data_IF_652373098005
#
_entry.id   IF_652373098005
#
_cell.length_a   1.000
_cell.length_b   1.000
_cell.length_c   1.000
_cell.angle_alpha   90.00
_cell.angle_beta   90.00
_cell.angle_gamma   90.00
#
_symmetry.space_group_name_H-M   'P 1'
#
loop_
_entity.id
_entity.type
_entity.pdbx_description
1 polymer ?
#
# COMPACT_ATOMS: atom_id res chain seq x y z
N UNK A 1 29.93 -2.57 18.71
CA UNK A 1 28.57 -1.50 18.33
C UNK A 1 27.22 -2.37 17.44
N UNK A 2 27.68 -2.45 15.93
CA UNK A 2 27.19 -3.03 15.07
C UNK A 2 26.53 -4.42 15.29
N UNK A 3 27.11 -5.50 16.11
CA UNK A 3 26.73 -6.51 16.47
C UNK A 3 25.60 -6.43 17.63
N UNK A 4 26.31 -5.86 18.55
CA UNK A 4 24.97 -5.55 20.18
C UNK A 4 23.82 -4.93 19.23
N UNK A 5 23.82 -3.92 18.38
CA UNK A 5 22.77 -3.58 17.99
C UNK A 5 21.43 -4.82 16.95
N UNK A 6 22.49 -5.31 15.84
CA UNK A 6 21.75 -6.51 16.00
C UNK A 6 21.34 -7.60 16.35
N UNK A 7 22.11 -7.56 17.47
CA UNK A 7 21.65 -9.22 18.61
C UNK A 7 20.18 -8.54 19.31
N UNK A 8 20.06 -7.20 19.99
CA UNK A 8 19.16 -6.75 20.25
C UNK A 8 18.18 -6.16 19.33
N UNK A 9 18.10 -5.97 18.33
CA UNK A 9 16.76 -5.87 17.25
C UNK A 9 16.39 -7.61 16.76
N UNK A 10 17.06 -8.51 16.76
CA UNK A 10 16.96 -9.94 16.67
C UNK A 10 15.84 -10.38 18.15
N UNK A 11 16.77 -9.78 19.12
CA UNK A 11 16.05 -10.54 20.33
C UNK A 11 14.44 -9.78 20.70
N UNK A 12 14.55 -8.23 20.43
CA UNK A 12 13.23 -7.69 20.28
C UNK A 12 12.16 -8.58 19.48
N UNK A 13 12.49 -9.16 17.97
CA UNK A 13 11.56 -9.69 17.04
C UNK A 13 11.10 -11.34 18.04
N UNK A 14 12.07 -11.25 18.52
CA UNK A 14 11.52 -12.78 19.32
C UNK A 14 10.65 -13.17 20.48
N UNK A 15 11.02 -11.81 21.22
CA UNK A 15 10.39 -11.17 22.18
C UNK A 15 9.12 -11.17 22.13
N UNK A 16 8.73 -9.97 20.85
CA UNK A 16 6.98 -9.79 20.76
C UNK A 16 6.50 -11.10 19.93
N UNK A 17 7.43 -11.82 19.08
CA UNK A 17 6.70 -13.10 18.59
C UNK A 17 6.35 -14.08 19.94
N UNK A 18 7.23 -14.16 20.68
CA UNK A 18 6.88 -15.09 21.86
C UNK A 18 5.76 -14.35 22.78
N UNK A 19 5.82 -13.00 23.13
CA UNK A 19 4.29 -12.41 24.07
C UNK A 19 3.17 -12.36 23.06
N UNK A 20 3.35 -12.36 21.52
CA UNK A 20 2.13 -12.08 20.52
C UNK A 20 1.41 -14.23 20.62
N UNK A 21 2.38 -14.98 20.69
CA UNK A 21 2.08 -16.36 21.24
C UNK A 21 1.49 -16.75 22.34
N UNK A 22 2.09 -16.41 23.54
CA UNK A 22 1.56 -16.23 24.85
C UNK A 22 0.10 -15.50 24.95
N UNK A 23 0.28 -14.35 24.01
CA UNK A 23 -1.35 -13.58 24.04
C UNK A 23 -2.48 -14.51 23.85
N UNK A 24 -1.91 -15.01 22.41
CA UNK A 24 -2.91 -16.24 22.01
C UNK A 24 -3.61 -17.08 22.26
N UNK A 25 -2.62 -18.00 23.23
CA UNK A 25 -3.08 -18.86 24.01
C UNK A 25 -3.59 -18.45 25.40
N UNK A 26 -3.28 -17.11 26.33
CA UNK A 26 -3.46 -16.65 27.26
C UNK A 26 -5.37 -16.28 27.01
N UNK A 27 -5.55 -16.01 25.80
CA UNK A 27 -7.02 -15.24 25.48
C UNK A 27 -7.60 -16.64 25.30
N UNK A 28 -7.61 -17.36 24.44
CA UNK A 28 -7.99 -18.68 24.46
C UNK A 28 -8.22 -19.33 25.20
N UNK A 29 -7.43 -19.57 26.70
CA UNK A 29 -7.49 -20.23 28.33
C UNK A 29 -8.81 -19.58 28.37
N UNK A 30 -8.58 -17.63 28.80
CA UNK A 30 -10.01 -17.37 29.37
C UNK A 30 -11.10 -17.59 28.49
N UNK A 31 -11.03 -17.63 26.97
CA UNK A 31 -12.74 -18.13 26.83
C UNK A 31 -12.92 -19.18 27.32
N UNK A 32 -11.99 -20.47 27.30
CA UNK A 32 -12.05 -21.65 27.78
C UNK A 32 -12.86 -21.77 29.17
N UNK A 33 -12.00 -21.07 30.14
CA UNK A 33 -12.08 -20.48 31.56
C UNK A 33 -13.62 -20.00 31.84
N UNK A 34 -14.18 -18.88 30.92
CA UNK A 34 -15.40 -18.47 31.50
C UNK A 34 -16.37 -19.21 30.82
N UNK A 35 -16.71 -20.42 29.94
CA UNK A 35 -17.17 -21.13 29.64
C UNK A 35 -17.24 -22.02 30.55
N UNK A 36 -16.35 -22.82 31.24
CA UNK A 36 -16.22 -23.68 32.31
C UNK A 36 -16.99 -23.23 33.27
N UNK A 37 -16.71 -21.97 34.03
CA UNK A 37 -17.18 -21.06 34.73
C UNK A 37 -19.10 -20.76 34.68
N UNK A 38 -19.24 -20.28 33.58
CA UNK A 38 -20.80 -20.15 33.08
C UNK A 38 -21.31 -21.91 33.34
N UNK A 39 -20.64 -23.00 32.67
CA UNK A 39 -21.19 -24.29 33.05
C UNK A 39 -21.30 -24.46 33.82
N UNK A 40 -20.94 -24.67 35.43
CA UNK A 40 -20.31 -24.63 36.48
C UNK A 40 -21.42 -24.07 37.53
N UNK A 41 -21.97 -22.95 36.95
CA UNK A 41 -22.99 -22.32 37.78
C UNK A 41 -24.44 -23.30 38.29
N UNK A 42 -25.22 -22.56 39.45
CA UNK A 42 -26.61 -23.33 39.43
C UNK A 42 -27.22 -22.74 38.56
N UNK A 43 -28.41 -24.02 38.07
CA UNK A 43 -29.10 -23.91 37.28
C UNK A 43 -30.33 -23.44 37.17
N UNK A 44 -30.23 -22.40 37.06
CA UNK A 44 -31.35 -21.40 36.82
C UNK A 44 -32.07 -21.33 35.60
N UNK A 45 -33.23 -22.30 35.07
CA UNK A 45 -33.18 -22.54 33.40
C UNK A 45 -33.82 -21.37 33.05
N UNK A 46 -33.31 -20.37 32.69
CA UNK A 46 -33.68 -18.81 31.62
C UNK A 46 -33.00 -19.69 30.04
N UNK A 47 -33.69 -19.71 29.11
CA UNK A 47 -33.40 -19.60 27.87
C UNK A 47 -32.50 -18.79 27.42
N UNK A 48 -32.34 -17.57 27.55
CA UNK A 48 -31.11 -16.68 27.41
C UNK A 48 -29.71 -17.45 27.93
N UNK A 49 -29.65 -17.48 28.74
CA UNK A 49 -28.48 -18.40 29.64
C UNK A 49 -27.50 -19.52 29.12
N UNK A 50 -28.68 -20.58 28.35
CA UNK A 50 -28.44 -21.25 27.50
C UNK A 50 -27.75 -20.72 25.97
N UNK A 51 -28.95 -20.05 25.14
CA UNK A 51 -27.88 -19.13 24.23
C UNK A 51 -26.78 -18.52 24.46
N UNK A 52 -26.27 -18.10 25.63
CA UNK A 52 -24.97 -17.55 25.76
C UNK A 52 -24.04 -18.78 25.84
N UNK A 53 -24.51 -19.81 26.18
CA UNK A 53 -23.42 -20.94 26.60
C UNK A 53 -23.04 -21.57 25.62
N UNK A 54 -24.13 -21.66 24.55
CA UNK A 54 -23.88 -22.57 23.06
C UNK A 54 -23.04 -21.09 22.45
N UNK A 55 -22.75 -20.13 22.19
CA UNK A 55 -22.29 -18.72 21.79
C UNK A 55 -20.89 -19.21 22.25
N UNK A 56 -20.44 -19.00 23.68
CA UNK A 56 -19.53 -18.75 24.18
C UNK A 56 -18.44 -20.49 24.47
N UNK A 57 -19.10 -21.58 24.28
CA UNK A 57 -18.43 -22.73 23.15
C UNK A 57 -17.83 -22.25 22.13
N UNK A 58 -18.89 -21.78 20.97
CA UNK A 58 -19.01 -21.48 19.56
C UNK A 58 -17.54 -20.45 19.56
N UNK A 59 -17.70 -19.48 20.24
CA UNK A 59 -16.33 -18.52 20.32
C UNK A 59 -14.77 -19.05 20.87
N UNK A 60 -15.03 -19.77 21.36
CA UNK A 60 -13.85 -20.88 22.88
C UNK A 60 -13.23 -21.49 21.50
N UNK A 61 -13.97 -22.43 20.66
CA UNK A 61 -13.64 -23.27 19.73
C UNK A 61 -12.93 -22.74 18.48
N UNK A 62 -13.35 -21.77 17.68
CA UNK A 62 -13.36 -20.41 16.84
C UNK A 62 -11.77 -19.82 16.92
N UNK A 63 -11.45 -19.38 18.66
CA UNK A 63 -11.05 -18.32 18.79
C UNK A 63 -9.51 -19.66 19.09
N UNK A 64 -9.33 -20.75 19.65
CA UNK A 64 -8.21 -21.92 19.44
C UNK A 64 -7.96 -22.02 18.29
N UNK A 65 -8.95 -22.81 17.14
CA UNK A 65 -8.83 -23.01 15.50
C UNK A 65 -8.05 -21.91 15.54
N UNK A 66 -7.99 -21.22 15.19
CA UNK A 66 -7.48 -19.77 14.79
C UNK A 66 -6.39 -19.35 15.63
N UNK A 67 -6.20 -19.26 16.65
CA UNK A 67 -4.75 -19.24 17.40
C UNK A 67 -3.90 -20.34 16.61
N UNK A 68 -4.76 -21.32 16.63
CA UNK A 68 -3.44 -22.56 15.99
C UNK A 68 -2.71 -22.28 14.77
N UNK A 69 -3.92 -22.00 14.11
CA UNK A 69 -3.53 -21.57 12.65
C UNK A 69 -2.59 -20.33 12.58
N UNK A 70 -2.88 -19.41 13.36
CA UNK A 70 -1.81 -17.68 13.08
C UNK A 70 0.02 -18.81 13.95
N UNK A 71 0.07 -19.42 14.89
CA UNK A 71 1.13 -20.72 15.32
C UNK A 71 1.50 -20.96 14.38
N UNK A 72 1.01 -21.89 13.23
CA UNK A 72 1.28 -22.41 12.35
C UNK A 72 2.14 -21.34 10.88
N UNK A 73 1.43 -20.28 11.02
CA UNK A 73 1.59 -19.53 10.05
C UNK A 73 2.89 -18.48 10.58
N UNK A 74 3.54 -18.56 11.70
CA UNK A 74 4.48 -17.86 12.19
C UNK A 74 5.56 -19.07 12.00
N UNK A 75 5.15 -20.14 12.49
CA UNK A 75 6.22 -20.61 11.89
C UNK A 75 6.67 -21.20 11.08
N UNK A 76 5.84 -21.72 10.21
CA UNK A 76 6.78 -21.42 8.53
C UNK A 76 7.11 -20.09 8.58
N UNK A 77 6.75 -19.18 8.16
CA UNK A 77 7.56 -17.39 7.88
C UNK A 77 8.68 -17.23 9.09
N UNK A 78 9.17 -18.19 9.72
CA UNK A 78 9.82 -18.04 10.80
C UNK A 78 11.49 -17.80 10.22
N UNK A 79 11.65 -18.74 9.09
CA UNK A 79 12.70 -18.69 8.64
C UNK A 79 12.89 -17.85 7.44
N UNK A 80 12.18 -16.87 6.96
CA UNK A 80 11.95 -15.88 5.79
C UNK A 80 11.86 -14.51 6.98
N UNK A 81 11.28 -14.80 8.19
CA UNK A 81 11.48 -13.84 9.92
C UNK A 81 13.36 -12.95 9.92
N UNK A 82 14.37 -14.01 9.99
CA UNK A 82 15.42 -13.76 9.57
C UNK A 82 16.12 -12.92 8.45
N UNK A 83 16.21 -13.05 7.48
CA UNK A 83 16.44 -12.35 5.93
C UNK A 83 15.60 -11.23 6.46
N UNK A 84 14.37 -10.85 6.66
CA UNK A 84 13.67 -9.26 6.55
C UNK A 84 14.63 -8.81 7.93
N UNK A 85 14.52 -9.24 8.91
CA UNK A 85 15.31 -8.46 9.84
C UNK A 85 16.73 -7.84 9.63
N UNK A 86 17.29 -8.65 8.83
CA UNK A 86 18.67 -8.21 8.42
C UNK A 86 18.52 -7.24 7.38
N UNK A 87 17.34 -7.28 6.11
CA UNK A 87 17.25 -6.05 5.15
C UNK A 87 16.57 -5.01 6.17
N UNK A 88 15.34 -5.16 6.94
CA UNK A 88 15.39 -3.92 7.81
C UNK A 88 16.35 -3.03 8.72
N UNK A 89 17.27 -3.54 9.56
CA UNK A 89 18.54 -3.02 9.64
C UNK A 89 19.22 -2.42 8.94
N UNK A 90 19.45 -3.07 7.76
CA UNK A 90 20.08 -2.72 6.88
C UNK A 90 19.53 -0.74 6.44
N UNK A 91 18.45 -1.29 5.73
CA UNK A 91 17.44 -0.17 5.57
C UNK A 91 17.65 0.67 6.71
N UNK A 92 17.15 0.42 8.06
CA UNK A 92 17.13 1.72 8.61
C UNK A 92 18.62 1.91 9.39
N UNK A 93 19.86 1.52 9.37
CA UNK A 93 21.02 1.88 8.96
C UNK A 93 21.65 3.18 8.48
N UNK A 94 20.90 3.25 6.67
CA UNK A 94 20.80 3.76 6.00
C UNK A 94 19.75 5.37 6.27
N UNK A 95 18.62 4.71 6.84
CA UNK A 95 17.69 6.00 7.71
C UNK A 95 18.27 6.80 8.55
N UNK A 96 19.13 6.32 9.47
CA UNK A 96 19.65 6.52 10.58
C UNK A 96 20.71 7.68 10.34
N UNK A 97 21.62 7.57 9.02
CA UNK A 97 22.28 8.56 8.43
C UNK A 97 21.70 9.74 7.71
N UNK A 98 20.27 9.46 7.36
CA UNK A 98 19.69 10.33 6.13
C UNK A 98 18.61 10.50 6.95
N UNK A 99 18.25 11.70 7.84
CA UNK A 99 16.92 11.51 8.71
C UNK A 99 15.88 12.32 8.03
N UNK A 100 16.19 13.26 6.73
CA UNK A 100 15.31 13.86 6.06
C UNK A 100 14.71 13.53 4.95
N UNK A 101 15.21 11.90 4.74
CA UNK A 101 14.54 10.50 4.35
C UNK A 101 12.98 10.53 5.13
N UNK A 102 12.64 11.14 6.21
CA UNK A 102 11.41 10.86 6.78
C UNK A 102 10.82 12.18 6.27
N UNK A 103 10.79 13.08 5.75
CA UNK A 103 10.35 14.23 5.16
C UNK A 103 9.83 14.28 4.07
N UNK A 104 10.81 13.29 3.12
CA UNK A 104 10.49 13.04 2.05
C UNK A 104 8.50 12.95 1.92
N UNK A 105 8.04 11.86 2.22
CA UNK A 105 6.54 11.77 1.87
C UNK A 105 6.27 12.72 2.39
N UNK A 106 6.49 13.37 3.45
CA UNK A 106 5.52 14.80 3.89
C UNK A 106 5.72 15.92 2.74
N UNK A 107 6.57 15.87 2.31
CA UNK A 107 6.52 17.19 1.12
C UNK A 107 6.08 16.45 -0.03
N UNK A 108 6.22 14.96 -0.52
CA UNK A 108 5.04 14.85 -1.40
C UNK A 108 3.98 14.61 -1.46
N UNK A 109 3.09 15.10 -0.35
CA UNK A 109 1.90 15.26 0.01
C UNK A 109 1.28 16.41 0.46
N UNK A 110 2.00 17.65 0.24
CA UNK A 110 1.92 19.04 0.62
C UNK A 110 1.72 19.47 -1.41
N UNK A 111 2.73 19.15 -2.26
CA UNK A 111 3.00 19.39 -3.62
C UNK A 111 1.61 18.37 -4.65
N UNK A 112 1.41 16.98 -4.04
CA UNK A 112 -0.10 16.63 -4.20
C UNK A 112 -1.31 17.58 -3.91
N UNK A 113 -1.50 17.96 -2.92
CA UNK A 113 -2.56 18.80 -2.13
C UNK A 113 -2.41 20.33 -2.63
N UNK A 114 -0.93 20.72 -3.20
CA UNK A 114 -1.29 21.81 -3.63
C UNK A 114 -1.36 22.11 -4.95
N UNK A 115 -1.34 20.87 -5.89
CA UNK A 115 -1.72 20.39 -7.26
C UNK A 115 -2.83 20.00 -7.57
N UNK A 116 -3.71 19.50 -6.23
CA UNK A 116 -4.94 19.16 -6.17
C UNK A 116 -5.80 20.18 -5.94
N UNK A 117 -5.61 21.53 -5.48
CA UNK A 117 -6.44 22.48 -5.45
C UNK A 117 -6.03 23.32 -6.33
N UNK A 118 -5.06 23.53 -6.95
CA UNK A 118 -4.68 24.07 -8.31
C UNK A 118 -5.44 23.78 -9.52
N UNK A 119 -5.65 21.98 -9.34
CA UNK A 119 -6.47 21.00 -10.52
C UNK A 119 -8.14 21.48 -10.46
N UNK A 120 -8.44 21.31 -9.23
CA UNK A 120 -9.65 22.04 -8.53
C UNK A 120 -10.43 23.46 -9.21
N UNK A 121 -9.43 24.53 -8.85
CA UNK A 121 -9.57 25.93 -9.31
C UNK A 121 -9.66 25.81 -10.86
N UNK A 122 -8.75 25.01 -11.63
CA UNK A 122 -8.92 25.02 -13.21
C UNK A 122 -10.34 24.43 -14.00
N UNK A 123 -10.67 23.37 -12.91
CA UNK A 123 -11.92 22.64 -13.38
C UNK A 123 -13.03 23.49 -12.94
N UNK A 124 -12.89 24.70 -12.14
CA UNK A 124 -14.57 25.58 -11.53
C UNK A 124 -13.72 26.39 -13.03
N UNK A 125 -12.76 26.89 -13.07
CA UNK A 125 -13.16 27.84 -14.35
C UNK A 125 -13.24 27.38 -15.76
N UNK A 126 -13.08 26.46 -16.08
CA UNK A 126 -13.37 25.24 -17.09
C UNK A 126 -14.90 25.25 -17.26
N UNK A 127 -15.67 25.12 -15.62
CA UNK A 127 -17.04 24.90 -15.68
C UNK A 127 -17.90 26.83 -15.78
N UNK A 128 -16.72 27.47 -15.55
CA UNK A 128 -17.89 29.18 -15.91
C UNK A 128 -17.23 29.62 -17.17
N UNK A 129 -16.18 28.87 -18.10
CA UNK A 129 -16.18 29.22 -19.23
C UNK A 129 -17.13 29.26 -20.62
N UNK A 130 -18.33 29.21 -20.13
CA UNK A 130 -19.33 28.45 -21.32
C UNK A 130 -20.27 30.41 -22.00
N UNK A 131 -20.05 30.44 -22.93
CA UNK A 131 -20.82 30.94 -23.33
C UNK A 131 -22.25 31.05 -23.88
N UNK A 132 -22.57 32.49 -23.26
CA UNK A 132 -24.00 32.95 -23.11
C UNK A 132 -24.50 33.25 -24.72
N UNK A 133 -25.02 32.52 -25.14
CA UNK A 133 -26.16 32.50 -26.60
C UNK A 133 -27.59 32.81 -26.21
N UNK A 134 -27.82 33.89 -26.41
CA UNK A 134 -29.72 34.76 -26.38
C UNK A 134 -29.84 34.39 -27.57
N UNK A 135 -31.00 33.67 -27.03
CA UNK A 135 -32.35 33.36 -28.18
C UNK A 135 -33.06 34.40 -28.65
N UNK A 136 -33.51 34.50 -29.63
CA UNK A 136 -34.11 35.26 -30.31
C UNK A 136 -35.92 35.05 -29.31
N UNK A 137 -36.22 35.75 -28.71
CA UNK A 137 -37.65 35.30 -27.51
C UNK A 137 -36.82 35.91 -25.90
N UNK A 138 -35.92 36.01 -25.77
CA UNK A 138 -35.54 36.52 -24.24
C UNK A 138 -34.64 35.08 -23.72
N UNK A 139 -34.58 34.25 -23.96
CA UNK A 139 -34.08 33.16 -23.27
C UNK A 139 -32.76 33.47 -23.36
N UNK A 140 -32.03 32.65 -22.15
CA UNK A 140 -30.42 32.27 -22.34
C UNK A 140 -30.21 31.30 -22.10
N UNK A 141 -29.25 30.63 -23.02
CA UNK A 141 -29.59 28.73 -23.15
C UNK A 141 -27.61 29.21 -23.46
N UNK A 142 -27.19 28.36 -22.29
CA UNK A 142 -25.67 28.52 -22.16
C UNK A 142 -25.52 26.83 -23.53
N UNK A 143 -24.82 27.51 -24.13
CA UNK A 143 -24.30 26.40 -25.45
C UNK A 143 -22.60 26.08 -24.90
N UNK A 144 -22.46 24.74 -24.22
CA UNK A 144 -20.92 24.18 -23.79
C UNK A 144 -20.24 24.10 -25.55
N UNK A 145 -19.30 24.72 -25.52
CA UNK A 145 -18.15 24.72 -26.88
C UNK A 145 -17.54 23.33 -26.97
N UNK A 146 -17.70 22.62 -28.27
CA UNK A 146 -16.44 21.81 -28.30
C UNK A 146 -15.67 21.48 -27.72
N UNK A 147 -14.78 22.46 -27.41
CA UNK A 147 -13.79 22.82 -27.02
C UNK A 147 -13.64 22.11 -25.63
N UNK A 148 -14.17 22.64 -24.79
CA UNK A 148 -14.88 22.97 -23.56
C UNK A 148 -15.03 21.21 -22.86
N UNK A 149 -15.33 20.50 -23.65
CA UNK A 149 -15.83 18.86 -23.73
C UNK A 149 -14.82 18.18 -24.03
N UNK A 150 -13.53 18.43 -24.79
CA UNK A 150 -12.38 17.75 -24.76
C UNK A 150 -11.42 17.90 -23.82
N UNK A 151 -11.47 19.53 -23.49
CA UNK A 151 -10.56 19.60 -22.07
C UNK A 151 -11.10 18.94 -21.15
N UNK A 152 -11.95 18.64 -20.63
CA UNK A 152 -12.71 17.90 -19.36
C UNK A 152 -12.23 16.45 -19.15
N UNK A 153 -11.84 15.75 -20.28
CA UNK A 153 -10.89 14.03 -20.60
C UNK A 153 -9.52 14.84 -20.38
N UNK A 154 -8.74 15.48 -20.81
CA UNK A 154 -7.05 16.34 -20.69
C UNK A 154 -7.85 16.60 -19.21
N UNK A 155 -8.37 17.24 -19.01
CA UNK A 155 -8.22 17.73 -17.18
C UNK A 155 -7.98 16.37 -16.37
N UNK A 156 -8.76 15.42 -16.52
CA UNK A 156 -8.89 14.09 -15.70
C UNK A 156 -7.65 13.54 -16.16
N UNK A 157 -7.16 13.06 -17.28
CA UNK A 157 -5.89 12.20 -17.49
C UNK A 157 -4.81 13.08 -16.99
N UNK A 158 -4.93 14.45 -17.25
CA UNK A 158 -3.75 15.00 -16.29
C UNK A 158 -3.41 15.03 -14.77
N UNK A 159 -4.57 15.02 -14.11
CA UNK A 159 -4.93 14.55 -12.93
C UNK A 159 -3.84 13.51 -12.53
N UNK A 160 -4.51 11.97 -13.35
CA UNK A 160 -4.28 10.76 -12.82
C UNK A 160 -2.49 11.16 -13.34
N UNK A 161 -2.20 11.20 -14.61
CA UNK A 161 -0.93 11.59 -14.66
C UNK A 161 0.24 12.26 -13.84
N UNK A 162 0.19 13.31 -13.63
CA UNK A 162 0.80 14.40 -12.79
C UNK A 162 0.98 13.74 -11.25
N UNK A 163 -0.25 13.39 -11.17
CA UNK A 163 -0.23 12.37 -9.49
C UNK A 163 1.02 11.37 -9.36
N UNK A 164 1.18 10.67 -10.80
CA UNK A 164 1.36 9.36 -10.85
C UNK A 164 2.81 10.43 -11.09
N UNK A 165 3.00 11.15 -11.72
CA UNK A 165 4.71 11.69 -11.99
C UNK A 165 5.13 12.67 -10.48
N UNK A 166 4.56 13.08 -9.70
CA UNK A 166 4.76 13.54 -8.47
C UNK A 166 4.94 12.60 -7.77
N UNK A 167 4.15 11.06 -7.82
CA UNK A 167 5.28 9.87 -7.22
C UNK A 167 6.04 9.50 -7.70
N UNK A 168 6.24 9.16 -8.86
CA UNK A 168 7.26 8.54 -9.26
C UNK A 168 8.75 9.64 -9.14
N UNK A 169 8.41 11.14 -8.91
CA UNK A 169 9.58 11.71 -8.53
C UNK A 169 10.18 11.65 -7.10
N UNK A 170 8.81 11.13 -6.03
CA UNK A 170 9.61 10.63 -4.94
C UNK A 170 10.00 9.60 -4.89
N UNK A 171 9.78 8.00 -5.37
CA UNK A 171 10.28 7.08 -5.39
C UNK A 171 12.06 7.13 -6.07
N UNK A 172 11.97 8.23 -7.72
CA UNK A 172 13.46 8.28 -7.97
C UNK A 172 14.48 8.85 -6.77
N UNK A 173 13.62 10.10 -6.19
CA UNK A 173 14.47 10.79 -4.73
C UNK A 173 15.62 10.27 -4.14
N UNK A 174 13.77 8.83 -3.61
CA UNK A 174 14.72 7.69 -2.73
C UNK A 174 15.15 6.78 -3.19
N UNK A 175 15.23 6.27 -4.56
CA UNK A 175 16.22 5.69 -4.78
C UNK A 175 17.71 6.09 -5.15
N UNK A 176 17.73 7.48 -5.27
CA UNK A 176 18.73 8.04 -5.48
C UNK A 176 19.67 8.31 -4.14
N UNK A 177 18.82 8.92 -2.89
CA UNK A 177 19.33 9.25 -1.48
C UNK A 177 20.03 7.89 -1.23
N UNK A 178 19.41 6.79 -1.12
CA UNK A 178 19.46 5.00 -0.97
C UNK A 178 20.51 5.06 -1.52
N UNK A 179 21.05 4.87 -2.73
CA UNK A 179 21.76 4.25 -3.40
C UNK A 179 23.37 4.89 -3.22
N UNK A 180 22.82 6.47 -3.31
CA UNK A 180 24.57 7.65 -2.95
C UNK A 180 24.92 7.00 -1.24
N UNK A 181 23.90 6.90 -0.65
CA UNK A 181 24.44 6.04 1.07
C UNK A 181 24.77 5.19 1.14
N UNK A 182 24.34 4.12 0.00
CA UNK A 182 24.92 2.67 0.43
C UNK A 182 26.21 2.51 -0.38
N UNK A 183 26.33 3.28 -1.62
CA UNK A 183 27.14 2.47 -2.49
C UNK A 183 28.43 3.52 -2.41
N UNK A 184 28.18 4.89 -1.63
CA UNK A 184 29.51 5.29 -1.46
C UNK A 184 30.17 5.08 -0.29
N UNK A 185 31.30 4.33 -0.23
CA UNK A 185 32.31 3.97 0.53
C UNK A 185 33.02 5.00 1.71
N UNK A 186 33.34 6.29 0.64
CA UNK A 186 33.89 7.04 1.14
C UNK A 186 33.18 8.49 1.77
N UNK A 187 33.04 7.78 3.05
CA UNK A 187 31.77 8.77 3.93
C UNK A 187 32.38 10.37 4.29
N UNK A 188 32.99 10.98 4.38
CA UNK A 188 33.64 12.35 4.23
C UNK A 188 33.72 12.98 2.89
N UNK A 189 32.96 12.33 1.90
CA UNK A 189 32.88 13.27 0.35
C UNK A 189 31.11 13.00 0.40
N UNK A 190 30.57 12.32 1.44
CA UNK A 190 28.95 12.75 1.13
C UNK A 190 28.41 14.32 1.30
N UNK A 191 27.96 14.37 0.27
CA UNK A 191 26.74 15.68 0.38
C UNK A 191 26.20 15.92 1.63
N UNK A 192 26.49 16.87 2.33
CA UNK A 192 25.62 17.53 3.63
C UNK A 192 24.62 17.25 3.59
N UNK A 193 23.80 17.49 2.48
CA UNK A 193 22.40 17.38 2.02
C UNK A 193 22.15 16.13 0.89
N UNK A 194 22.04 15.02 1.07
CA UNK A 194 22.09 13.92 0.07
C UNK A 194 20.78 14.06 -0.84
N UNK A 195 20.01 14.44 0.05
CA UNK A 195 18.32 14.31 -0.50
C UNK A 195 18.22 15.59 -1.64
N UNK A 196 18.82 16.86 -1.64
CA UNK A 196 18.59 17.73 -2.28
C UNK A 196 19.81 17.47 -3.42
N UNK A 197 20.88 16.84 -3.27
CA UNK A 197 21.74 16.64 -4.39
C UNK A 197 20.76 15.55 -5.48
N UNK A 198 19.48 14.45 -4.53
CA UNK A 198 19.19 13.45 -5.59
C UNK A 198 18.17 14.14 -6.25
N UNK A 199 17.03 15.22 -5.67
CA UNK A 199 16.13 16.04 -5.87
C UNK A 199 17.23 16.60 -7.63
N UNK A 200 18.18 17.39 -7.31
CA UNK A 200 19.02 18.38 -8.37
C UNK A 200 19.40 17.03 -9.39
N UNK A 201 19.29 15.63 -9.05
CA UNK A 201 19.81 15.09 -10.08
C UNK A 201 18.50 14.42 -11.00
N UNK A 202 17.47 14.21 -10.58
CA UNK A 202 16.35 13.84 -10.62
C UNK A 202 15.79 15.30 -12.03
N UNK A 203 16.37 16.20 -11.50
CA UNK A 203 15.35 17.13 -12.30
C UNK A 203 16.60 17.54 -13.58
N UNK A 204 17.60 17.39 -13.46
CA UNK A 204 18.48 17.76 -14.35
C UNK A 204 18.61 16.13 -15.47
N UNK A 205 18.51 15.21 -14.77
CA UNK A 205 19.20 13.88 -15.73
C UNK A 205 18.24 12.92 -16.51
N UNK A 206 17.39 12.68 -15.08
CA UNK A 206 16.23 11.69 -15.05
C UNK A 206 15.16 11.82 -14.89
N UNK A 207 14.78 13.39 -15.13
CA UNK A 207 13.43 13.47 -15.84
C UNK A 207 12.52 13.12 -16.54
N UNK A 208 13.17 12.94 -17.52
CA UNK A 208 12.32 11.65 -18.98
C UNK A 208 12.09 10.50 -18.78
N UNK A 209 12.63 9.96 -17.47
CA UNK A 209 12.66 8.58 -17.10
C UNK A 209 11.42 8.62 -16.55
N UNK A 210 11.21 9.42 -15.36
CA UNK A 210 10.23 9.46 -14.58
C UNK A 210 9.13 9.80 -15.44
N UNK A 211 8.60 10.66 -16.27
CA UNK A 211 8.12 10.94 -17.10
C UNK A 211 7.42 9.93 -18.13
N UNK A 212 8.27 9.19 -18.27
CA UNK A 212 7.99 7.64 -18.99
C UNK A 212 7.35 6.81 -18.43
N UNK A 213 8.40 6.23 -17.49
CA UNK A 213 7.63 5.82 -16.14
C UNK A 213 6.32 5.84 -15.46
N UNK A 214 5.91 6.98 -15.76
CA UNK A 214 4.95 7.69 -14.75
C UNK A 214 3.76 7.17 -15.57
N UNK A 215 3.98 8.09 -17.41
CA UNK A 215 3.10 7.67 -18.14
C UNK A 215 2.38 6.59 -18.36
N UNK A 216 3.39 5.35 -18.65
CA UNK A 216 2.95 4.00 -18.48
C UNK A 216 2.10 3.27 -17.61
N UNK A 217 1.95 3.83 -16.35
CA UNK A 217 1.37 3.52 -15.44
C UNK A 217 0.32 4.07 -15.61
N UNK A 218 0.05 5.08 -15.67
CA UNK A 218 -1.25 6.34 -16.07
C UNK A 218 -2.01 5.53 -17.11
N UNK A 219 -1.92 5.13 -18.84
CA UNK A 219 -2.24 4.72 -19.43
C UNK A 219 -2.57 3.20 -18.96
N UNK A 220 -2.44 2.48 -18.09
CA UNK A 220 -2.87 1.15 -17.43
C UNK A 220 -4.15 1.48 -16.29
N UNK A 221 -3.85 2.43 -15.72
CA UNK A 221 -4.99 2.89 -15.06
C UNK A 221 -6.22 3.13 -15.74
N UNK A 222 -6.27 3.97 -16.59
CA UNK A 222 -7.50 4.58 -17.15
C UNK A 222 -8.23 3.34 -17.25
N UNK A 223 -8.07 2.50 -18.05
CA UNK A 223 -8.51 0.94 -18.41
C UNK A 223 -9.45 0.88 -17.70
N UNK A 224 -8.84 0.67 -16.45
CA UNK A 224 -9.44 0.04 -15.26
C UNK A 224 -10.31 1.06 -14.38
N UNK A 225 -10.09 2.13 -14.40
CA UNK A 225 -11.37 2.85 -14.29
C UNK A 225 -12.85 3.00 -15.16
N UNK A 226 -12.57 3.02 -16.71
CA UNK A 226 -13.71 3.19 -17.56
C UNK A 226 -14.34 1.93 -17.57
N UNK A 227 -13.69 0.49 -16.92
CA UNK A 227 -14.11 -0.80 -16.88
C UNK A 227 -15.04 -0.67 -15.61
N UNK A 228 -14.70 -0.33 -14.15
CA UNK A 228 -15.35 -0.28 -13.17
C UNK A 228 -16.87 0.61 -13.53
N UNK A 229 -16.47 1.89 -14.33
CA UNK A 229 -17.81 2.96 -14.47
C UNK A 229 -18.14 2.51 -15.37
N UNK A 230 -18.42 1.47 -16.56
CA UNK A 230 -19.04 0.81 -17.59
C UNK A 230 -20.19 -0.76 -16.87
N UNK A 231 -19.30 -1.05 -15.48
CA UNK A 231 -19.87 -1.93 -14.78
C UNK A 231 -21.13 -1.89 -13.88
N UNK A 232 -20.58 -0.55 -13.35
CA UNK A 232 -21.34 0.19 -12.31
C UNK A 232 -22.69 0.30 -13.04
N UNK A 233 -22.77 1.15 -14.31
CA UNK A 233 -24.01 1.25 -15.28
C UNK A 233 -24.57 -0.16 -15.87
N UNK A 234 -23.95 -0.98 -15.91
CA UNK A 234 -24.75 -2.81 -16.30
C UNK A 234 -24.99 -3.31 -15.54
N UNK A 235 -24.88 -3.08 -14.49
CA UNK A 235 -24.68 -3.69 -13.01
C UNK A 235 -26.16 -4.52 -13.00
N UNK A 236 -27.24 -3.84 -13.65
CA UNK A 236 -28.86 -4.25 -13.17
C UNK A 236 -29.13 -4.87 -14.76
N UNK A 237 -28.14 -4.54 -15.36
CA UNK A 237 -28.68 -5.14 -17.11
C UNK A 237 -28.19 -6.06 -17.70
N UNK A 238 -27.16 -6.81 -16.85
CA UNK A 238 -26.07 -7.74 -17.81
C UNK A 238 -26.30 -9.42 -17.76
N UNK A 239 -25.95 -9.84 -18.80
CA UNK A 239 -26.09 -11.33 -18.80
C UNK A 239 -24.83 -11.59 -17.80
N UNK A 240 -24.83 -13.19 -17.05
CA UNK A 240 -23.83 -13.79 -16.83
C UNK A 240 -22.50 -13.70 -17.70
N UNK A 241 -22.70 -14.02 -18.41
CA UNK A 241 -21.51 -13.95 -19.87
C UNK A 241 -20.52 -12.30 -19.51
N UNK A 242 -21.46 -11.85 -19.63
CA UNK A 242 -20.55 -10.26 -19.41
C UNK A 242 -20.48 -9.66 -18.30
N UNK A 243 -20.91 -10.35 -17.35
CA UNK A 243 -20.34 -10.21 -15.93
C UNK A 243 -18.84 -11.19 -15.58
N UNK A 244 -19.15 -11.81 -16.44
CA UNK A 244 -17.47 -12.66 -15.90
C UNK A 244 -16.29 -12.20 -16.81
N UNK A 245 -16.43 -11.12 -18.13
CA UNK A 245 -15.68 -10.65 -19.23
C UNK A 245 -15.59 -9.78 -18.31
N UNK A 246 -16.00 -8.84 -17.59
CA UNK A 246 -15.88 -7.88 -16.79
C UNK A 246 -14.86 -8.32 -15.53
N UNK A 247 -15.62 -9.29 -15.17
CA UNK A 247 -14.42 -9.69 -13.64
C UNK A 247 -12.89 -10.36 -14.18
N UNK A 248 -12.92 -11.12 -15.69
CA UNK A 248 -11.54 -11.50 -16.08
C UNK A 248 -11.10 -10.55 -16.48
N UNK A 249 -11.74 -9.30 -17.25
CA UNK A 249 -10.55 -8.14 -18.15
C UNK A 249 -10.03 -7.17 -16.50
N UNK A 250 -10.76 -7.00 -15.45
CA UNK A 250 -11.03 -6.29 -14.80
C UNK A 250 -9.71 -7.14 -13.54
N UNK A 251 -9.64 -8.09 -13.60
CA UNK A 251 -8.25 -8.98 -13.35
C UNK A 251 -7.22 -8.37 -13.44
N UNK A 252 -7.32 -9.08 -15.41
CA UNK A 252 -5.80 -8.66 -15.92
C UNK A 252 -5.69 -7.59 -15.93
N UNK A 253 -6.28 -6.06 -15.98
CA UNK A 253 -5.50 -5.15 -15.72
C UNK A 253 -5.24 -4.55 -14.59
N UNK A 254 -5.29 -4.91 -13.35
CA UNK A 254 -5.71 -5.13 -12.18
C UNK A 254 -3.99 -5.94 -11.64
N UNK A 255 -3.61 -7.09 -12.50
CA UNK A 255 -2.44 -7.94 -12.12
C UNK A 255 -1.01 -6.51 -13.22
N UNK A 256 -1.82 -6.05 -13.94
CA UNK A 256 -0.58 -5.85 -15.06
C UNK A 256 -0.52 -4.33 -14.53
N UNK A 257 -1.35 -3.41 -13.81
CA UNK A 257 -1.00 -2.28 -13.51
C UNK A 257 -0.18 -2.52 -12.07
N UNK A 258 -0.51 -3.62 -11.38
CA UNK A 258 0.58 -4.07 -9.89
C UNK A 258 1.80 -4.45 -10.67
N UNK A 259 2.06 -5.25 -11.84
CA UNK A 259 3.44 -5.54 -12.25
C UNK A 259 4.27 -4.32 -12.82
N UNK A 260 3.13 -3.54 -13.50
CA UNK A 260 4.26 -2.53 -13.97
C UNK A 260 4.64 -1.61 -13.02
N UNK A 261 3.41 -1.30 -12.13
CA UNK A 261 3.99 -0.44 -10.63
C UNK A 261 5.57 -0.94 -9.96
N UNK A 262 5.21 -2.35 -9.92
CA UNK A 262 6.54 -3.28 -9.29
C UNK A 262 7.98 -2.64 -10.23
N UNK A 263 7.44 -3.06 -11.72
CA UNK A 263 8.19 -3.09 -12.53
C UNK A 263 9.00 -1.36 -12.73
N UNK A 264 8.81 -0.58 -12.53
CA UNK A 264 8.89 0.60 -12.44
C UNK A 264 9.64 1.32 -11.58
N UNK A 265 9.01 0.74 -10.04
CA UNK A 265 10.05 0.73 -9.07
C UNK A 265 11.65 0.47 -9.11
N UNK A 266 11.76 -0.67 -9.40
CA UNK A 266 13.24 -1.62 -10.00
C UNK A 266 13.96 -0.71 -10.96
N UNK A 267 12.94 -0.46 -11.94
CA UNK A 267 13.65 0.17 -13.21
C UNK A 267 13.81 1.96 -12.65
N UNK A 268 13.54 2.36 -11.61
CA UNK A 268 14.52 3.73 -10.81
C UNK A 268 15.53 3.54 -10.53
N UNK A 269 15.29 2.09 -9.61
CA UNK A 269 16.59 2.01 -8.86
C UNK A 269 17.68 1.79 -9.47
N UNK A 270 17.49 0.96 -10.20
CA UNK A 270 18.64 0.17 -11.42
C UNK A 270 19.16 1.88 -12.57
N UNK A 271 18.22 2.42 -12.25
CA UNK A 271 18.53 4.12 -13.86
C UNK A 271 19.51 4.90 -12.84
N UNK A 272 19.42 4.60 -11.44
CA UNK A 272 20.00 5.43 -10.50
C UNK A 272 21.39 4.70 -10.56
N UNK A 273 21.43 2.87 -10.70
CA UNK A 273 22.51 2.76 -10.52
C UNK A 273 23.65 2.59 -10.95
N UNK A 274 22.76 1.96 -12.54
CA UNK A 274 23.67 2.14 -13.92
C UNK A 274 23.68 3.19 -14.36
N UNK A 275 23.18 4.26 -14.24
CA UNK A 275 23.19 5.49 -14.75
C UNK A 275 22.14 5.32 -16.43
N UNK A 276 21.37 4.53 -16.78
CA UNK A 276 20.87 4.22 -18.06
C UNK A 276 19.38 4.43 -18.46
N UNK A 277 18.85 4.59 -19.71
CA UNK A 277 17.50 5.12 -19.52
C UNK A 277 16.26 4.22 -19.35
N UNK A 278 15.46 4.78 -19.22
CA UNK A 278 14.10 4.11 -18.49
C UNK A 278 14.43 2.52 -19.26
N UNK A 279 14.00 2.42 -20.75
CA UNK A 279 13.89 0.87 -21.54
C UNK A 279 14.77 -0.06 -20.93
N UNK A 280 16.33 0.31 -21.00
CA UNK A 280 16.93 -0.33 -20.49
C UNK A 280 17.08 -0.94 -18.90
N UNK A 281 17.06 0.40 -18.14
CA UNK A 281 17.14 -0.04 -16.46
C UNK A 281 15.43 -1.52 -16.64
N UNK A 282 14.54 -1.06 -16.71
CA UNK A 282 13.46 -1.53 -17.25
C UNK A 282 13.35 -3.02 -18.19
N UNK A 283 14.26 -3.46 -18.36
CA UNK A 283 14.58 -4.55 -19.27
C UNK A 283 15.40 -5.48 -18.09
N UNK A 284 16.44 -5.10 -17.61
CA UNK A 284 17.15 -5.19 -16.34
C UNK A 284 16.30 -6.10 -15.05
N UNK A 285 15.51 -4.86 -14.90
CA UNK A 285 14.93 -5.01 -13.56
C UNK A 285 13.96 -6.84 -13.73
N UNK A 286 13.69 -6.41 -14.84
CA UNK A 286 12.58 -7.90 -15.31
C UNK A 286 13.24 -8.74 -15.42
N UNK A 287 14.51 -9.26 -15.83
CA UNK A 287 15.31 -10.10 -15.84
C UNK A 287 15.70 -10.51 -14.31
N UNK A 288 15.89 -9.37 -13.67
CA UNK A 288 15.79 -9.80 -12.08
C UNK A 288 15.08 -9.87 -11.22
N UNK A 289 13.43 -9.90 -11.56
CA UNK A 289 12.66 -9.86 -10.90
C UNK A 289 11.88 -11.86 -11.90
N UNK A 290 11.90 -11.92 -12.75
CA UNK A 290 11.59 -13.19 -13.16
C UNK A 290 12.23 -14.12 -12.33
N UNK A 291 14.07 -14.20 -12.47
CA UNK A 291 14.93 -15.18 -11.62
C UNK A 291 14.55 -15.47 -9.80
N UNK A 292 14.11 -14.20 -9.62
CA UNK A 292 13.64 -13.92 -7.95
C UNK A 292 12.53 -14.03 -7.49
N UNK A 293 11.66 -14.67 -8.31
CA UNK A 293 10.05 -14.28 -8.30
C UNK A 293 9.34 -14.84 -6.86
N UNK A 294 10.02 -16.42 -6.34
CA UNK A 294 9.98 -16.46 -5.05
C UNK A 294 10.28 -15.89 -3.58
N UNK A 295 11.75 -15.57 -3.71
CA UNK A 295 12.25 -14.68 -2.95
C UNK A 295 10.75 -13.35 -2.86
N UNK A 296 10.69 -12.82 -3.98
CA UNK A 296 9.76 -11.59 -3.69
C UNK A 296 8.32 -11.72 -3.49
N UNK A 297 7.74 -12.94 -3.70
CA UNK A 297 6.14 -13.36 -3.01
C UNK A 297 6.57 -13.65 -1.76
N UNK A 298 7.71 -14.45 -1.21
CA UNK A 298 7.78 -14.56 0.22
C UNK A 298 8.05 -13.13 1.02
N UNK A 299 8.85 -12.23 0.49
CA UNK A 299 8.66 -11.00 1.10
C UNK A 299 7.37 -10.19 1.29
N UNK A 300 6.37 -10.52 -0.04
CA UNK A 300 4.94 -9.51 0.13
C UNK A 300 4.16 -10.51 1.10
N UNK A 301 4.05 -11.71 1.33
CA UNK A 301 3.60 -12.48 2.15
C UNK A 301 3.63 -12.16 3.38
N UNK A 302 5.27 -11.95 3.89
CA UNK A 302 5.57 -11.58 5.44
C UNK A 302 5.07 -10.19 5.59
N UNK A 303 5.06 -9.12 4.64
CA UNK A 303 4.59 -7.70 4.69
C UNK A 303 2.72 -8.35 4.68
N UNK A 304 2.14 -8.67 4.02
CA UNK A 304 1.07 -8.99 4.42
C UNK A 304 0.50 -9.40 5.56
N UNK A 305 0.98 -10.72 6.10
CA UNK A 305 0.85 -11.50 7.57
C UNK A 305 1.29 -10.67 8.68
N UNK A 306 2.39 -9.90 8.41
CA UNK A 306 2.40 -9.04 9.46
C UNK A 306 1.45 -7.33 10.10
N UNK A 307 1.26 -6.85 8.63
CA UNK A 307 -0.10 -5.96 9.04
C UNK A 307 -1.28 -6.70 9.40
N UNK A 308 -1.39 -8.06 8.99
CA UNK A 308 -2.57 -8.79 9.16
C UNK A 308 -2.78 -8.84 10.79
N UNK A 309 -1.52 -9.35 11.36
CA UNK A 309 -1.24 -9.77 12.99
C UNK A 309 -1.50 -8.04 13.50
N UNK A 310 -0.96 -7.42 12.77
CA UNK A 310 -1.11 -5.83 13.48
C UNK A 310 -2.76 -5.10 13.47
N UNK A 311 -3.22 -5.87 12.58
CA UNK A 311 -4.93 -5.25 12.71
C UNK A 311 -5.47 -6.02 13.87
N UNK A 312 -5.34 -7.91 13.71
CA UNK A 312 -5.60 -8.77 15.23
C UNK A 312 -5.50 -8.26 16.43
N UNK A 313 -3.98 -8.08 16.50
CA UNK A 313 -3.96 -7.70 17.99
C UNK A 313 -4.33 -6.57 18.48
N UNK A 314 -5.21 -5.39 17.76
CA UNK A 314 -5.78 -4.60 18.25
C UNK A 314 -7.49 -4.87 18.08
N UNK A 315 -7.74 -6.02 17.36
CA UNK A 315 -9.48 -6.62 17.61
C UNK A 315 -9.09 -7.49 18.83
N UNK A 316 -8.41 -8.21 18.92
CA UNK A 316 -8.04 -9.41 20.14
C UNK A 316 -7.84 -8.33 21.71
N UNK A 317 -7.07 -6.89 21.36
CA UNK A 317 -7.52 -5.80 22.79
C UNK A 317 -8.88 -5.54 23.52
N UNK A 318 -9.37 -4.79 21.83
CA UNK A 318 -10.47 -4.40 21.67
C UNK A 318 -11.79 -5.24 22.70
N UNK A 319 -11.93 -6.79 21.88
CA UNK A 319 -11.98 -7.46 22.90
C UNK A 319 -12.24 -8.40 24.17
N UNK A 320 -10.92 -7.76 24.33
CA UNK A 320 -10.71 -8.76 25.94
C UNK A 320 -10.68 -7.51 26.82
N UNK A 321 -10.95 -6.01 26.92
CA UNK A 321 -11.34 -5.32 27.10
C UNK A 321 -12.95 -5.11 27.15
N UNK A 322 -13.60 -5.64 26.22
CA UNK A 322 -15.30 -5.73 26.03
C UNK A 322 -15.44 -6.96 27.64
N UNK A 323 -15.07 -8.08 27.15
CA UNK A 323 -15.23 -9.06 27.80
C UNK A 323 -14.72 -8.28 29.62
N UNK A 324 -14.14 -7.93 29.90
CA UNK A 324 -13.66 -7.45 31.23
C UNK A 324 -14.70 -6.75 31.82
N UNK A 325 -15.34 -5.47 30.82
CA UNK A 325 -16.40 -4.89 30.92
C UNK A 325 -17.88 -5.72 31.37
N UNK A 326 -17.56 -6.59 30.92
CA UNK A 326 -18.85 -7.37 31.44
C UNK A 326 -18.50 -8.38 32.50
N UNK A 327 -17.93 -8.45 32.67
CA UNK A 327 -17.34 -9.85 34.02
C UNK A 327 -17.89 -9.09 35.08
#
# INVERSE_FOLDING_TARGET
MMLAFRCINMLIVHIFLTLFIFGLLFVSGVMWWLYYNNSSGPIIELETEKENMKLLCGLSIISTVFAVILIVLIVLLRKKIHLIIQLFQAANKIIGKVPFLYFQPIWTFIILILFWVFWVAVLLSLGTAGSVQVIPGGQVKYKIQFGIRYMWWYHLLGLIWTSEFILACQQMTIAGTVVTCFFNRNKSKLSSHPILCSISVLFCYHLGTVVKGSLIISIMRVPRIVLLSVHNILKNKENVCARCIFKCCFCSFWCLERFLGYLNQNAYAATIINGTNFCTSAKDASVILSKNVTNTMAINCFSDFAVFLAKYFRLQSMFFSFALLWM
#
